data_IF_650809369481
#
_entry.id   IF_650809369481
#
_cell.length_a   1.000
_cell.length_b   1.000
_cell.length_c   1.000
_cell.angle_alpha   90.00
_cell.angle_beta   90.00
_cell.angle_gamma   90.00
#
_symmetry.space_group_name_H-M   'P 1'
#
loop_
_entity.id
_entity.type
_entity.pdbx_description
1 polymer ?
#
# COMPACT_ATOMS: atom_id res chain seq x y z
N UNK A 1 -12.11 -9.33 -20.61
CA UNK A 1 -12.02 -9.27 -22.26
C UNK A 1 -12.52 -10.87 -22.54
N UNK A 2 -13.30 -11.62 -23.01
CA UNK A 2 -13.35 -12.10 -23.67
C UNK A 2 -12.41 -12.98 -24.85
N UNK A 3 -11.94 -13.81 -25.04
CA UNK A 3 -11.06 -14.15 -26.06
C UNK A 3 -11.04 -13.40 -27.38
N UNK A 4 -12.11 -12.90 -28.00
CA UNK A 4 -12.44 -12.96 -29.11
C UNK A 4 -12.02 -11.48 -29.26
N UNK A 5 -11.34 -11.17 -28.52
CA UNK A 5 -10.65 -9.47 -28.84
C UNK A 5 -11.53 -8.82 -29.63
N UNK A 6 -13.25 -8.75 -29.60
CA UNK A 6 -14.29 -7.84 -30.46
C UNK A 6 -15.02 -7.12 -28.97
N UNK A 7 -15.45 -6.34 -29.42
CA UNK A 7 -16.83 -5.25 -27.98
C UNK A 7 -18.04 -5.14 -29.58
N UNK A 8 -19.38 -4.98 -29.08
CA UNK A 8 -20.41 -4.77 -29.94
C UNK A 8 -21.01 -3.56 -29.37
N UNK A 9 -20.89 -2.21 -29.71
CA UNK A 9 -21.38 -1.56 -29.36
C UNK A 9 -22.94 -1.60 -29.87
N UNK A 10 -23.89 -2.05 -28.85
CA UNK A 10 -25.54 -2.13 -29.20
C UNK A 10 -26.13 -0.78 -29.33
N UNK A 11 -25.74 0.28 -28.76
CA UNK A 11 -26.12 1.72 -28.80
C UNK A 11 -25.82 2.38 -29.68
N UNK A 12 -24.51 1.53 -31.02
CA UNK A 12 -24.41 2.18 -32.19
C UNK A 12 -24.86 0.86 -33.52
N UNK A 13 -26.34 0.64 -33.33
CA UNK A 13 -26.62 0.12 -34.30
C UNK A 13 -25.93 -1.77 -34.07
N UNK A 14 -25.13 -1.69 -32.72
CA UNK A 14 -24.51 -3.17 -32.59
C UNK A 14 -23.35 -3.43 -33.57
N UNK A 15 -22.56 -1.98 -33.96
CA UNK A 15 -21.39 -1.99 -34.33
C UNK A 15 -20.18 -2.88 -33.57
N UNK A 16 -19.39 -3.49 -34.22
CA UNK A 16 -18.64 -4.53 -33.76
C UNK A 16 -17.07 -3.50 -34.03
N UNK A 17 -16.61 -3.46 -32.85
CA UNK A 17 -15.14 -2.80 -32.89
C UNK A 17 -13.93 -4.54 -32.51
N UNK A 18 -13.14 -4.14 -33.42
CA UNK A 18 -11.77 -5.42 -33.18
C UNK A 18 -10.77 -4.88 -32.48
N UNK A 19 -9.86 -5.13 -31.61
CA UNK A 19 -9.10 -4.95 -31.14
C UNK A 19 -7.93 -4.67 -31.55
N UNK A 20 -6.77 -4.00 -31.85
CA UNK A 20 -5.94 -3.61 -32.60
C UNK A 20 -4.77 -4.31 -32.22
N UNK A 21 -3.96 -5.01 -33.60
CA UNK A 21 -2.62 -6.13 -32.95
C UNK A 21 -1.59 -4.58 -31.74
N UNK A 22 -1.50 -5.31 -30.53
CA UNK A 22 -0.90 -5.04 -29.73
C UNK A 22 -1.35 -4.17 -28.54
N UNK A 23 -2.97 -4.44 -28.66
CA UNK A 23 -3.63 -3.56 -27.72
C UNK A 23 -3.99 -4.87 -26.43
N UNK A 24 -4.01 -4.16 -25.36
CA UNK A 24 -3.75 -5.33 -24.23
C UNK A 24 -4.94 -4.43 -22.83
N UNK A 25 -5.21 -4.65 -22.14
CA UNK A 25 -6.06 -4.36 -20.54
C UNK A 25 -5.12 -4.54 -19.67
N UNK A 26 -4.81 -3.24 -18.81
CA UNK A 26 -4.32 -3.65 -17.67
C UNK A 26 -4.79 -3.01 -16.21
N UNK A 27 -5.48 -4.23 -15.30
CA UNK A 27 -6.09 -3.46 -14.55
C UNK A 27 -5.07 -3.57 -12.91
N UNK A 28 -5.66 -2.89 -11.88
CA UNK A 28 -5.17 -3.12 -10.81
C UNK A 28 -6.57 -2.95 -9.70
N UNK A 29 -6.11 -3.86 -8.60
CA UNK A 29 -7.16 -4.00 -7.84
C UNK A 29 -6.62 -4.01 -6.12
N UNK A 30 -6.94 -3.47 -5.43
CA UNK A 30 -6.45 -3.76 -4.28
C UNK A 30 -7.07 -4.66 -3.33
N UNK A 31 -7.00 -6.18 -3.21
CA UNK A 31 -7.82 -7.01 -2.28
C UNK A 31 -8.20 -6.73 -0.86
N UNK A 32 -9.38 -6.85 -0.39
CA UNK A 32 -9.76 -6.03 0.57
C UNK A 32 -10.10 -4.90 0.88
N UNK A 33 -9.78 -3.73 0.38
CA UNK A 33 -10.07 -2.24 0.40
C UNK A 33 -11.32 -1.98 -0.45
N UNK A 34 -12.63 -2.13 0.28
CA UNK A 34 -13.92 -1.13 -0.19
C UNK A 34 -13.58 0.29 -1.27
N UNK A 35 -14.06 -0.15 -2.54
CA UNK A 35 -14.59 0.22 -3.62
C UNK A 35 -12.92 0.58 -4.53
N UNK A 36 -12.29 -0.68 -4.56
CA UNK A 36 -11.43 -0.67 -5.59
C UNK A 36 -11.11 -2.22 -5.92
N UNK A 37 -12.58 -3.02 -5.61
CA UNK A 37 -13.01 -4.67 -6.19
C UNK A 37 -12.79 -4.68 -7.74
N UNK A 38 -11.77 -5.92 -7.87
CA UNK A 38 -12.82 -6.04 -9.14
C UNK A 38 -13.42 -7.85 -8.88
N UNK A 39 -14.44 -7.66 -9.66
CA UNK A 39 -15.10 -8.78 -8.86
C UNK A 39 -14.76 -9.52 -9.84
N UNK A 40 -14.86 -10.88 -9.19
CA UNK A 40 -14.46 -12.82 -9.69
C UNK A 40 -15.13 -12.86 -11.19
N UNK A 41 -16.48 -12.58 -11.31
CA UNK A 41 -16.27 -12.62 -12.64
C UNK A 41 -15.39 -11.46 -13.82
N UNK A 42 -14.89 -10.44 -13.57
CA UNK A 42 -14.00 -9.74 -14.08
C UNK A 42 -12.34 -9.51 -14.09
N UNK A 43 -12.13 -10.51 -12.78
CA UNK A 43 -11.00 -11.13 -12.42
C UNK A 43 -11.24 -12.30 -13.78
N UNK A 44 -11.77 -13.34 -13.74
CA UNK A 44 -11.60 -14.15 -14.57
C UNK A 44 -10.85 -14.11 -15.93
N UNK A 45 -11.42 -13.21 -16.40
CA UNK A 45 -10.96 -12.59 -17.82
C UNK A 45 -9.34 -11.92 -17.90
N UNK A 46 -8.60 -11.88 -16.86
CA UNK A 46 -7.22 -11.70 -17.11
C UNK A 46 -6.69 -12.73 -17.23
N UNK A 47 -6.22 -13.31 -17.96
CA UNK A 47 -4.87 -14.15 -18.31
C UNK A 47 -3.40 -14.22 -17.55
N UNK A 48 -2.84 -12.94 -17.06
CA UNK A 48 -1.99 -12.51 -16.30
C UNK A 48 -2.54 -12.12 -14.84
N UNK A 49 -2.29 -12.63 -13.43
CA UNK A 49 -2.76 -11.85 -12.51
C UNK A 49 -1.31 -11.77 -11.53
N UNK A 50 -0.65 -10.59 -11.31
CA UNK A 50 0.58 -10.69 -10.67
C UNK A 50 0.18 -9.64 -9.36
N UNK A 51 0.52 -10.70 -8.30
CA UNK A 51 0.32 -10.06 -7.01
C UNK A 51 1.45 -9.36 -6.48
N UNK A 52 1.35 -8.20 -6.55
CA UNK A 52 2.15 -7.26 -6.03
C UNK A 52 2.21 -7.11 -4.86
N UNK A 53 3.06 -7.18 -3.89
CA UNK A 53 3.45 -7.10 -2.33
C UNK A 53 4.29 -6.04 -2.32
N UNK A 54 4.71 -5.47 -0.90
CA UNK A 54 5.43 -4.64 -0.49
C UNK A 54 6.87 -4.99 -0.95
N UNK A 55 7.75 -4.63 -1.07
CA UNK A 55 9.47 -5.15 -1.30
C UNK A 55 9.83 -4.38 -0.51
N UNK A 56 10.49 -4.89 1.01
CA UNK A 56 11.40 -4.80 2.02
C UNK A 56 12.52 -4.48 1.67
N UNK A 57 13.09 -5.35 0.66
CA UNK A 57 14.71 -5.83 0.44
C UNK A 57 14.74 -4.45 -0.99
N UNK A 58 14.13 -4.04 -1.39
CA UNK A 58 14.05 -2.87 -2.17
C UNK A 58 14.50 -1.95 -1.16
N UNK A 59 13.98 -1.93 -0.16
CA UNK A 59 14.16 -0.33 0.68
C UNK A 59 15.24 -0.09 1.12
N UNK A 60 16.51 -1.00 1.39
CA UNK A 60 17.94 -0.65 2.00
C UNK A 60 18.56 0.08 0.37
N UNK A 61 18.22 -0.18 -0.51
CA UNK A 61 18.75 0.33 -1.78
C UNK A 61 18.11 1.54 -2.35
N UNK A 62 17.12 1.94 -1.70
CA UNK A 62 16.29 3.10 -1.59
C UNK A 62 17.13 3.99 -0.90
N UNK A 63 18.00 4.00 0.26
CA UNK A 63 18.39 4.72 0.99
C UNK A 63 17.44 4.96 2.83
N UNK A 64 16.66 3.81 2.85
CA UNK A 64 15.60 4.39 3.37
C UNK A 64 16.28 3.88 4.90
N UNK A 65 15.84 4.54 6.34
CA UNK A 65 16.05 4.23 7.44
C UNK A 65 15.70 2.87 7.75
N UNK A 66 17.00 2.07 8.14
CA UNK A 66 16.76 0.66 8.81
C UNK A 66 15.99 0.47 10.18
N UNK A 67 15.73 1.44 10.86
CA UNK A 67 14.78 1.26 11.72
C UNK A 67 13.17 1.22 11.04
N UNK A 68 12.84 1.98 10.23
CA UNK A 68 11.70 1.93 9.37
C UNK A 68 11.22 0.68 8.86
N UNK A 69 12.45 0.24 7.78
CA UNK A 69 12.65 -1.03 6.94
C UNK A 69 12.15 -1.90 8.39
N UNK A 70 12.84 -1.93 9.80
CA UNK A 70 12.76 -2.77 10.09
C UNK A 70 11.29 -3.02 11.07
N UNK A 71 10.77 -1.93 11.64
CA UNK A 71 9.00 -1.56 11.79
C UNK A 71 8.35 -2.19 10.79
N UNK A 72 8.45 -2.06 9.57
CA UNK A 72 7.63 -2.32 8.26
C UNK A 72 7.39 -3.77 8.53
N UNK A 73 8.82 -4.18 8.70
CA UNK A 73 8.48 -6.06 8.17
C UNK A 73 8.18 -6.70 9.68
N UNK A 74 8.38 -6.33 11.00
CA UNK A 74 7.56 -6.54 11.78
C UNK A 74 6.20 -6.50 12.20
N UNK A 75 5.89 -5.25 11.19
CA UNK A 75 3.92 -5.14 10.95
C UNK A 75 3.27 -6.04 10.05
N UNK A 76 4.16 -6.09 8.76
CA UNK A 76 3.89 -6.86 7.82
C UNK A 76 3.87 -8.60 8.57
N UNK A 77 4.56 -9.36 9.43
CA UNK A 77 4.13 -10.29 10.00
C UNK A 77 3.06 -10.82 10.86
N UNK A 78 2.76 -9.24 11.73
CA UNK A 78 1.82 -9.72 12.39
C UNK A 78 0.80 -9.70 11.54
N UNK A 79 0.30 -8.86 10.46
CA UNK A 79 -0.57 -8.15 9.37
C UNK A 79 -1.14 -9.96 8.85
N UNK A 80 0.30 -10.57 8.28
CA UNK A 80 0.21 -11.78 7.57
C UNK A 80 -0.88 -12.44 8.88
N UNK A 81 0.13 -13.22 9.94
CA UNK A 81 -0.52 -13.10 11.03
C UNK A 81 -2.05 -13.08 11.58
N UNK A 82 -2.80 -12.09 11.06
CA UNK A 82 -4.22 -11.28 11.38
C UNK A 82 -4.07 -10.89 13.02
N UNK A 83 -2.62 -10.45 13.15
CA UNK A 83 -2.28 -9.65 14.85
C UNK A 83 -3.09 -8.17 14.51
N UNK A 84 -2.63 -7.61 12.94
CA UNK A 84 -2.71 -6.23 13.07
C UNK A 84 -3.88 -6.43 11.73
N UNK A 85 -4.64 -5.43 11.53
CA UNK A 85 -5.46 -5.09 9.84
C UNK A 85 -4.77 -3.94 9.27
N UNK A 86 -3.30 -3.80 9.40
CA UNK A 86 -2.12 -2.95 8.67
C UNK A 86 -0.57 -3.02 8.78
N UNK A 87 -0.22 -2.77 7.53
CA UNK A 87 1.45 -2.73 7.62
C UNK A 87 1.72 -1.88 6.65
N UNK A 88 2.75 -0.78 6.81
CA UNK A 88 3.32 0.41 5.73
C UNK A 88 3.94 -0.47 4.95
N UNK A 89 3.60 0.16 3.39
CA UNK A 89 3.76 -0.25 2.13
C UNK A 89 4.93 0.53 1.70
N UNK A 90 5.53 0.09 0.65
CA UNK A 90 7.16 1.14 0.13
C UNK A 90 6.68 2.75 0.52
N UNK A 91 5.80 3.23 0.01
CA UNK A 91 4.97 4.46 -0.05
C UNK A 91 5.56 5.25 1.13
N UNK A 92 5.08 4.17 2.25
CA UNK A 92 4.92 4.88 3.76
C UNK A 92 6.32 4.90 4.40
N UNK A 93 7.06 3.99 3.43
CA UNK A 93 8.61 4.08 4.08
C UNK A 93 9.48 5.02 3.33
N UNK A 94 9.13 5.25 1.93
CA UNK A 94 9.32 6.22 1.19
C UNK A 94 8.95 8.02 2.01
N UNK A 95 7.71 7.80 2.31
CA UNK A 95 7.46 9.05 2.99
C UNK A 95 8.19 9.48 4.38
N UNK A 96 8.54 8.38 5.09
CA UNK A 96 9.28 8.01 6.31
C UNK A 96 10.56 8.54 5.84
N UNK A 97 11.33 8.39 5.02
CA UNK A 97 12.41 8.85 4.60
C UNK A 97 12.72 10.60 4.33
N UNK A 98 11.79 11.00 3.54
CA UNK A 98 11.22 12.52 2.80
C UNK A 98 11.55 13.16 4.47
N UNK A 99 10.59 12.45 5.78
CA UNK A 99 10.30 13.51 6.79
C UNK A 99 11.62 13.55 7.63
N UNK A 100 12.35 12.30 7.60
CA UNK A 100 13.47 12.39 8.32
C UNK A 100 14.40 13.25 8.22
N UNK A 101 14.65 13.58 7.00
CA UNK A 101 15.44 14.01 5.88
C UNK A 101 15.12 15.33 6.62
N UNK A 102 13.98 16.01 6.99
CA UNK A 102 13.69 17.10 7.00
C UNK A 102 13.66 17.65 8.57
N UNK A 103 12.82 16.83 9.21
CA UNK A 103 12.20 17.28 10.76
C UNK A 103 13.14 16.03 11.82
N UNK A 104 13.88 14.72 10.90
CA UNK A 104 14.40 13.51 11.63
C UNK A 104 13.40 12.77 12.08
N UNK A 105 14.25 11.46 12.39
CA UNK A 105 13.68 9.91 12.02
C UNK A 105 12.37 9.78 13.34
N UNK A 106 12.71 10.43 14.35
CA UNK A 106 11.58 10.64 15.60
C UNK A 106 10.41 10.98 14.93
N UNK A 107 10.65 12.68 14.70
CA UNK A 107 9.57 13.01 13.67
C UNK A 107 8.46 12.21 12.43
N UNK A 108 9.15 11.77 11.92
CA UNK A 108 9.04 10.35 10.96
C UNK A 108 8.59 9.30 11.75
N UNK A 109 8.80 8.57 12.67
CA UNK A 109 8.23 7.94 13.06
C UNK A 109 7.09 7.34 13.74
N UNK A 110 7.13 8.97 14.98
CA UNK A 110 5.63 10.02 15.39
C UNK A 110 4.18 10.05 13.86
N UNK A 111 5.11 10.27 13.04
CA UNK A 111 3.80 10.26 11.62
C UNK A 111 3.37 9.09 11.27
N UNK A 112 4.64 8.08 11.22
CA UNK A 112 4.13 6.70 10.63
C UNK A 112 3.30 6.06 11.97
N UNK A 113 3.31 6.24 13.07
CA UNK A 113 1.92 6.17 14.08
C UNK A 113 0.84 6.81 13.88
N UNK A 114 0.76 7.93 13.37
CA UNK A 114 -0.34 8.95 12.86
C UNK A 114 -0.83 8.26 11.58
N UNK A 115 -0.37 7.71 10.72
CA UNK A 115 -0.58 7.24 9.40
C UNK A 115 -1.22 5.74 9.38
N UNK A 116 -1.28 5.29 10.45
CA UNK A 116 -1.90 3.84 10.55
C UNK A 116 -3.33 3.86 10.95
N UNK A 117 -4.42 3.02 10.80
CA UNK A 117 -5.96 2.96 10.96
C UNK A 117 -5.70 2.99 12.86
N UNK A 118 -7.11 4.06 12.63
CA UNK A 118 -6.81 3.97 14.49
C UNK A 118 -6.78 2.82 15.12
N UNK A 119 -7.82 2.08 14.81
CA UNK A 119 -7.55 0.64 15.14
C UNK A 119 -6.47 0.29 15.52
N UNK A 120 -5.22 0.13 14.56
CA UNK A 120 -3.88 -0.65 14.48
C UNK A 120 -2.86 0.39 15.11
N UNK A 121 -3.14 1.85 15.65
CA UNK A 121 -2.49 3.04 16.04
C UNK A 121 -1.28 2.48 17.45
N UNK A 122 -2.19 1.63 18.09
CA UNK A 122 -1.58 1.36 19.56
C UNK A 122 -0.43 0.06 19.09
N UNK A 123 -0.50 -0.75 18.25
CA UNK A 123 0.09 -2.29 17.59
C UNK A 123 1.26 -1.67 16.89
N UNK A 124 1.26 -0.43 16.33
CA UNK A 124 2.05 0.27 15.68
C UNK A 124 3.05 1.10 16.51
N UNK A 125 2.28 1.61 17.46
CA UNK A 125 3.17 2.57 18.38
C UNK A 125 3.95 1.43 19.20
N UNK A 126 3.63 0.44 19.76
CA UNK A 126 4.05 -0.44 20.23
C UNK A 126 5.41 -0.77 19.36
N UNK A 127 5.40 -1.45 18.17
CA UNK A 127 5.96 -1.80 17.55
C UNK A 127 7.39 -0.55 17.40
N UNK A 128 7.05 0.99 17.41
CA UNK A 128 7.83 1.46 17.09
C UNK A 128 9.01 2.17 18.12
N UNK A 129 8.00 2.29 19.41
CA UNK A 129 8.81 2.03 20.40
C UNK A 129 9.61 0.98 20.79
N UNK A 130 9.49 -0.73 20.69
CA UNK A 130 10.24 -1.73 20.96
C UNK A 130 11.52 -1.41 20.34
N UNK A 131 11.33 -0.92 18.80
CA UNK A 131 12.87 -0.18 17.66
C UNK A 131 13.53 0.89 17.81
N UNK A 132 12.78 1.79 18.63
CA UNK A 132 13.44 3.26 19.06
C UNK A 132 13.67 3.23 20.57
N UNK A 133 13.42 2.63 21.26
CA UNK A 133 13.72 2.70 22.72
C UNK A 133 12.84 3.79 23.33
N UNK A 134 11.74 4.28 23.03
CA UNK A 134 10.80 5.31 23.35
C UNK A 134 9.75 5.59 23.09
N UNK A 135 9.39 6.38 23.87
CA UNK A 135 7.37 6.36 23.22
C UNK A 135 7.84 7.83 22.39
N UNK A 136 7.15 7.53 21.16
CA UNK A 136 6.50 8.29 20.05
C UNK A 136 5.67 8.69 19.80
N UNK A 137 4.92 9.93 20.42
CA UNK A 137 3.12 10.05 19.60
C UNK A 137 3.64 10.91 18.04
N UNK A 138 1.66 10.14 17.83
CA UNK A 138 1.64 10.83 16.52
C UNK A 138 2.06 12.33 16.31
N UNK A 139 2.30 12.81 15.42
CA UNK A 139 2.69 14.42 14.75
C UNK A 139 1.23 15.12 15.38
N UNK A 140 0.80 16.19 16.20
CA UNK A 140 0.13 16.86 16.73
C UNK A 140 0.67 18.53 16.45
N UNK A 141 -0.77 18.81 16.23
CA UNK A 141 -0.13 20.42 16.18
C UNK A 141 -0.18 21.05 17.98
N UNK A 142 0.90 21.42 18.01
CA UNK A 142 1.18 22.16 19.01
C UNK A 142 0.11 23.66 20.06
N UNK A 143 -0.12 23.63 21.22
CA UNK A 143 -0.87 24.56 21.50
C UNK A 143 -0.78 26.11 20.93
N UNK A 144 -1.85 27.09 21.04
CA UNK A 144 -1.15 28.26 20.55
C UNK A 144 -0.85 28.77 20.85
N UNK A 145 -0.03 29.58 20.35
CA UNK A 145 1.39 30.56 21.47
C UNK A 145 0.46 32.13 21.22
#
# INVERSE_FOLDING_TARGET
>A
MDGRRQIIIKANGGEVIDAAPGFYVVAGHNPGVHGAVLTDALSSRFAAQIHVSTDYDLAPQLKIDKRAVKIARNLATRHANGETGWAPQLRELLAFQKIADVLGAEAAAGNLVGTAPEEDRATVAAVVRQVFGKDLAPLALGTRI
#
